data_IF_514984013525
#
_entry.id   IF_514984013525
#
_cell.length_a   1.000
_cell.length_b   1.000
_cell.length_c   1.000
_cell.angle_alpha   90.00
_cell.angle_beta   90.00
_cell.angle_gamma   90.00
#
_symmetry.space_group_name_H-M   'P 1'
#
loop_
_entity.id
_entity.type
_entity.pdbx_description
1 polymer ?
#
# COMPACT_ATOMS: atom_id res chain seq x y z
N UNK A 1 -6.93 0.67 14.63
CA UNK A 1 -8.23 -0.16 15.91
C UNK A 1 -7.32 -1.54 15.43
N UNK A 2 -6.56 -1.77 14.44
CA UNK A 2 -6.15 -3.33 14.72
C UNK A 2 -6.53 -4.60 14.36
N UNK A 3 -8.15 -4.11 14.73
CA UNK A 3 -8.69 -5.08 14.81
C UNK A 3 -10.15 -5.52 13.89
N UNK A 4 -9.65 -4.85 12.44
CA UNK A 4 -10.47 -5.19 11.14
C UNK A 4 -9.59 -6.49 10.66
N UNK A 5 -9.82 -7.06 9.63
CA UNK A 5 -9.28 -8.18 8.97
C UNK A 5 -8.99 -7.61 7.12
N UNK A 6 -8.12 -6.29 7.46
CA UNK A 6 -7.60 -5.22 6.38
C UNK A 6 -5.98 -5.39 6.65
N UNK A 7 -5.34 -5.37 5.25
CA UNK A 7 -4.16 -5.00 5.47
C UNK A 7 -4.18 -3.43 4.93
N UNK A 8 -3.29 -2.70 6.09
CA UNK A 8 -3.18 -1.12 5.66
C UNK A 8 -1.78 -0.86 5.12
N UNK A 9 -1.61 -0.18 4.18
CA UNK A 9 -0.41 0.04 3.66
C UNK A 9 -0.52 1.64 3.35
N UNK A 10 0.67 2.36 3.98
CA UNK A 10 0.91 3.86 4.21
C UNK A 10 2.60 3.83 3.87
N UNK A 11 2.48 5.33 2.95
CA UNK A 11 3.92 5.63 2.59
C UNK A 11 4.53 7.30 3.13
N UNK A 12 5.29 7.54 3.31
CA UNK A 12 5.64 8.90 3.68
C UNK A 12 6.91 9.55 2.48
N UNK A 13 6.49 10.80 2.61
CA UNK A 13 7.88 11.16 1.49
C UNK A 13 7.23 12.45 0.95
N UNK A 14 8.43 13.52 0.60
CA UNK A 14 8.51 14.85 0.20
C UNK A 14 7.73 14.46 -1.51
N UNK A 15 8.57 13.97 -2.36
CA UNK A 15 8.04 13.19 -3.39
C UNK A 15 6.50 12.92 -3.57
N UNK A 16 5.25 13.33 -3.93
CA UNK A 16 4.16 13.24 -3.95
C UNK A 16 3.99 11.69 -5.23
N UNK A 17 4.39 11.58 -6.15
CA UNK A 17 4.37 10.68 -7.36
C UNK A 17 5.10 9.66 -7.00
N UNK A 18 6.37 9.68 -6.30
CA UNK A 18 7.08 8.48 -5.76
C UNK A 18 6.31 7.68 -4.74
N UNK A 19 5.90 8.55 -3.82
CA UNK A 19 4.93 8.39 -2.50
C UNK A 19 3.78 7.49 -3.43
N UNK A 20 2.87 7.84 -3.97
CA UNK A 20 2.04 7.00 -4.87
C UNK A 20 2.03 6.04 -5.73
N UNK A 21 3.13 6.19 -6.17
CA UNK A 21 4.04 4.78 -7.21
C UNK A 21 3.95 3.87 -6.53
N UNK A 22 4.87 4.02 -5.21
CA UNK A 22 5.76 3.08 -3.98
C UNK A 22 4.44 2.10 -3.72
N UNK A 23 3.05 3.02 -2.91
CA UNK A 23 1.52 2.26 -2.51
C UNK A 23 1.09 1.70 -3.42
N UNK A 24 0.73 2.40 -4.83
CA UNK A 24 0.37 1.79 -5.93
C UNK A 24 1.10 0.02 -6.24
N UNK A 25 2.35 0.17 -6.53
CA UNK A 25 3.12 -0.89 -6.80
C UNK A 25 2.62 -2.23 -5.64
N UNK A 26 2.53 -1.91 -4.31
CA UNK A 26 2.72 -3.01 -3.29
C UNK A 26 1.50 -3.18 -3.07
N UNK A 27 0.55 -2.20 -3.20
CA UNK A 27 -1.38 -2.55 -3.21
C UNK A 27 -1.24 -3.39 -4.28
N UNK A 28 -0.53 -3.71 -5.49
CA UNK A 28 -0.79 -4.53 -6.88
C UNK A 28 0.16 -5.96 -6.60
N UNK A 29 1.03 -5.96 -5.95
CA UNK A 29 2.04 -6.85 -5.45
C UNK A 29 1.03 -8.02 -4.46
N UNK A 30 0.71 -7.47 -3.26
CA UNK A 30 -0.09 -7.62 -2.66
C UNK A 30 -1.47 -8.22 -2.67
N UNK A 31 -2.36 -7.64 -4.15
CA UNK A 31 -3.19 -8.21 -5.04
C UNK A 31 -2.86 -9.88 -5.55
N UNK A 32 -1.96 -9.55 -5.93
CA UNK A 32 -1.08 -11.03 -6.74
C UNK A 32 -0.94 -12.29 -6.13
N UNK A 33 -0.44 -11.91 -4.32
CA UNK A 33 -0.76 -13.04 -3.61
C UNK A 33 -2.11 -13.32 -3.05
N UNK A 34 -2.81 -12.63 -2.77
CA UNK A 34 -4.17 -12.57 -1.78
C UNK A 34 -5.47 -13.04 -3.27
N UNK A 35 -5.22 -13.54 -4.09
CA UNK A 35 -6.19 -13.91 -5.46
C UNK A 35 -5.73 -15.73 -5.34
#
# INVERSE_FOLDING_TARGET
>A
SGTEPLIRVMAEGDDFLLVRSVVDDIVGALGQVAA
#
